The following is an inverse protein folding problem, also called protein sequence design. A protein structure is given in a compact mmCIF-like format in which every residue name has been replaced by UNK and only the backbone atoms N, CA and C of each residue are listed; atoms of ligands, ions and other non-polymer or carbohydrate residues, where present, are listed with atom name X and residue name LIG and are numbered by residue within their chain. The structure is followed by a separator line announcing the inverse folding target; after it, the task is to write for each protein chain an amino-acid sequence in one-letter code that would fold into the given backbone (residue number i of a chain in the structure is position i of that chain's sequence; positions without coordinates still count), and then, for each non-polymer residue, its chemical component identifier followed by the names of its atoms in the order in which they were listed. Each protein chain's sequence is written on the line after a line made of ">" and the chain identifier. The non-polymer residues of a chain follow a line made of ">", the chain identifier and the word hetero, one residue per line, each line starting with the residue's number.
data_IF_717681370727
#
_entry.id   IF_717681370727
#
_cell.length_a   1.000
_cell.length_b   1.000
_cell.length_c   1.000
_cell.angle_alpha   90.00
_cell.angle_beta   90.00
_cell.angle_gamma   90.00
#
_symmetry.space_group_name_H-M   'P 1'
#
loop_
_entity.id
_entity.type
_entity.pdbx_description
1 polymer ?
#
# COMPACT_ATOMS: atom_id res chain seq x y z
N UNK A 1 12.95 1.26 8.77
CA UNK A 1 13.09 1.89 7.42
C UNK A 1 12.03 3.07 7.90
N UNK A 2 11.79 3.81 6.76
CA UNK A 2 11.21 5.26 6.87
C UNK A 2 9.58 4.48 6.37
N UNK A 3 8.49 5.09 7.17
CA UNK A 3 7.28 4.26 7.24
C UNK A 3 6.68 4.92 5.84
N UNK A 4 7.21 5.90 5.46
CA UNK A 4 6.80 6.77 3.98
C UNK A 4 7.20 5.95 3.01
N UNK A 5 8.28 5.55 2.94
CA UNK A 5 8.81 4.67 1.89
C UNK A 5 8.35 3.31 1.49
N UNK A 6 7.80 3.05 2.78
CA UNK A 6 7.30 1.99 3.12
C UNK A 6 5.48 1.84 2.09
N UNK A 7 5.47 2.60 2.76
CA UNK A 7 3.84 3.59 2.58
C UNK A 7 3.99 3.83 1.17
N UNK A 8 5.04 4.00 0.20
CA UNK A 8 4.44 4.43 -1.06
C UNK A 8 5.42 3.02 -1.90
N UNK A 9 5.96 2.35 -1.67
CA UNK A 9 6.01 1.00 -1.96
C UNK A 9 4.83 0.31 -2.01
N UNK A 10 3.88 0.27 -1.01
CA UNK A 10 2.55 -0.83 -0.70
C UNK A 10 1.65 0.02 -1.50
N UNK A 11 1.43 1.68 -2.00
CA UNK A 11 0.61 2.07 -2.60
C UNK A 11 1.40 1.80 -3.96
N UNK A 12 1.92 1.91 -4.86
CA UNK A 12 2.26 1.30 -5.86
C UNK A 12 2.23 -0.51 -6.35
N UNK A 13 2.56 -0.76 -5.16
CA UNK A 13 2.17 -2.37 -5.55
C UNK A 13 0.71 -3.03 -5.34
N UNK A 14 -0.06 -1.76 -4.54
CA UNK A 14 -1.40 -2.15 -4.55
C UNK A 14 -2.39 -1.64 -5.45
N UNK A 15 -1.77 0.06 -6.32
CA UNK A 15 -2.27 0.05 -7.76
C UNK A 15 -1.94 -0.54 -8.80
N UNK A 16 -0.77 -1.39 -8.96
CA UNK A 16 -0.55 -2.02 -9.78
C UNK A 16 -1.47 -3.48 -9.71
N UNK A 17 -1.45 -4.00 -8.69
CA UNK A 17 -2.44 -5.42 -8.53
C UNK A 17 -3.36 -4.92 -8.61
N UNK A 18 -4.04 -4.08 -8.45
CA UNK A 18 -5.76 -3.78 -8.76
C UNK A 18 -5.90 -3.44 -10.18
N UNK A 19 -5.07 -2.63 -10.78
CA UNK A 19 -5.27 -2.24 -12.27
C UNK A 19 -5.11 -3.45 -12.87
N UNK A 20 -4.30 -4.44 -12.80
CA UNK A 20 -4.64 -5.70 -13.66
C UNK A 20 -5.65 -6.60 -12.88
N UNK A 21 -5.58 -6.96 -11.62
CA UNK A 21 -6.87 -7.76 -11.32
C UNK A 21 -8.25 -7.61 -11.78
N UNK A 22 -8.63 -5.75 -11.63
CA UNK A 22 -9.81 -5.35 -11.28
C UNK A 22 -9.84 -4.07 -12.41
N UNK A 23 -9.88 -4.47 -13.76
CA UNK A 23 -9.82 -3.47 -14.51
C UNK A 23 -10.82 -2.64 -14.77
N UNK A 24 -11.53 -1.35 -14.02
CA UNK A 24 -12.64 -0.42 -14.35
C UNK A 24 -12.54 -0.41 -15.61
N UNK A 25 -13.94 -0.93 -16.40
CA UNK A 25 -14.35 -0.03 -17.41
C UNK A 25 -14.99 1.47 -17.23
N UNK A 26 -14.07 1.78 -18.10
CA UNK A 26 -14.80 3.52 -17.83
C UNK A 26 -15.34 4.44 -18.98
N UNK A 27 -15.08 3.23 -20.24
CA UNK A 27 -15.89 3.86 -21.31
C UNK A 27 -16.34 2.54 -22.26
N UNK A 28 -17.39 2.57 -22.76
CA UNK A 28 -17.43 1.56 -24.16
C UNK A 28 -17.11 1.38 -24.61
N UNK A 29 -15.97 0.17 -25.66
CA UNK A 29 -15.26 0.66 -26.38
C UNK A 29 -13.56 0.57 -26.15
N UNK A 30 -13.27 0.65 -25.29
CA UNK A 30 -11.51 0.38 -24.66
C UNK A 30 -10.72 -0.78 -24.92
N UNK A 31 -9.92 -1.04 -25.52
CA UNK A 31 -9.33 -2.23 -25.19
C UNK A 31 -8.63 -2.68 -23.65
N UNK A 32 -8.47 -3.65 -23.78
CA UNK A 32 -7.95 -4.32 -21.97
C UNK A 32 -6.92 -3.59 -21.77
N UNK A 33 -6.51 -3.05 -22.19
CA UNK A 33 -4.72 -2.59 -21.70
C UNK A 33 -5.57 -1.00 -21.35
N UNK A 34 -5.99 -0.77 -22.32
CA UNK A 34 -6.67 1.13 -22.15
C UNK A 34 -7.07 0.43 -20.37
N UNK A 35 -8.14 -0.38 -20.26
CA UNK A 35 -8.89 0.04 -18.83
C UNK A 35 -8.33 -0.19 -18.15
N UNK A 36 -7.03 -1.51 -17.94
CA UNK A 36 -5.78 -1.34 -16.77
C UNK A 36 -5.36 -0.20 -16.78
N UNK A 37 -4.94 0.36 -17.87
CA UNK A 37 -4.30 1.90 -17.64
C UNK A 37 -4.84 2.79 -16.74
N UNK A 38 -6.12 3.28 -17.42
CA UNK A 38 -7.30 3.65 -16.69
C UNK A 38 -7.45 3.56 -15.34
N UNK A 39 -7.55 1.96 -14.54
CA UNK A 39 -7.83 1.89 -13.40
C UNK A 39 -6.16 1.62 -12.78
N UNK A 40 -5.38 2.11 -12.76
CA UNK A 40 -4.07 2.52 -12.32
C UNK A 40 -4.02 4.05 -11.81
N UNK A 41 -5.15 4.45 -12.56
CA UNK A 41 -5.06 6.17 -11.98
C UNK A 41 -6.39 6.17 -11.80
N UNK A 42 -7.34 5.73 -11.41
CA UNK A 42 -8.27 5.75 -10.64
C UNK A 42 -8.21 5.04 -8.93
N UNK A 43 -7.38 3.32 -9.11
CA UNK A 43 -7.01 3.24 -7.83
C UNK A 43 -5.74 4.21 -7.34
N UNK A 44 -4.86 4.89 -8.01
CA UNK A 44 -3.89 5.72 -7.80
C UNK A 44 -4.04 6.47 -6.59
N UNK A 45 -5.36 7.54 -7.16
CA UNK A 45 -5.97 8.60 -6.93
C UNK A 45 -6.96 8.47 -5.88
N UNK A 46 -7.40 7.52 -5.63
CA UNK A 46 -8.46 6.96 -4.48
C UNK A 46 -7.72 6.63 -3.11
N UNK A 47 -6.25 5.50 -3.47
CA UNK A 47 -5.73 4.96 -2.54
C UNK A 47 -4.46 5.77 -1.92
N UNK A 48 -4.13 6.92 -2.62
CA UNK A 48 -2.49 7.61 -2.59
C UNK A 48 -2.99 7.99 -0.72
N UNK A 49 -3.68 9.19 -1.02
CA UNK A 49 -3.91 9.17 0.75
C UNK A 49 -4.27 8.83 1.48
N UNK A 50 -5.05 7.49 1.43
CA UNK A 50 -5.45 6.60 2.95
C UNK A 50 -4.36 5.80 3.30
N UNK A 51 -3.52 4.97 2.08
CA UNK A 51 -2.23 4.19 2.09
C UNK A 51 -1.09 4.55 2.67
N UNK A 52 -0.59 6.15 1.84
CA UNK A 52 0.44 7.11 2.04
C UNK A 52 0.66 7.03 3.38
N UNK A 53 -0.63 7.98 4.02
CA UNK A 53 -0.62 8.79 5.10
C UNK A 53 -1.21 8.40 6.27
N UNK A 54 -2.09 7.68 5.98
CA UNK A 54 -3.26 6.90 7.20
C UNK A 54 -2.38 6.00 7.54
N UNK A 55 -2.12 5.17 6.65
CA UNK A 55 -1.22 3.80 6.77
C UNK A 55 -0.11 3.92 7.10
N UNK A 56 1.11 4.71 6.68
CA UNK A 56 2.15 4.95 7.26
C UNK A 56 1.81 5.35 9.09
N UNK A 57 0.81 6.29 8.92
CA UNK A 57 0.52 6.86 10.76
C UNK A 57 0.14 5.54 11.38
N UNK A 58 -0.84 4.78 10.66
CA UNK A 58 -1.18 3.29 11.81
C UNK A 58 -0.45 2.86 11.49
N UNK A 59 0.55 2.35 10.69
CA UNK A 59 1.52 1.52 10.74
C UNK A 59 3.02 1.87 12.17
N UNK A 60 2.77 3.07 11.97
CA UNK A 60 3.70 4.10 13.07
C UNK A 60 3.61 3.53 14.36
N UNK A 61 2.04 3.81 14.65
CA UNK A 61 1.54 3.73 15.85
C UNK A 61 1.53 2.16 16.37
N UNK A 62 1.23 1.51 15.40
CA UNK A 62 1.36 -0.30 15.70
C UNK A 62 2.89 -0.40 16.35
N UNK A 63 3.79 -0.11 15.52
CA UNK A 63 5.45 -0.53 16.17
C UNK A 63 5.85 0.05 17.04
N UNK A 64 5.16 1.01 17.35
CA UNK A 64 5.23 2.13 18.96
C UNK A 64 4.54 0.66 19.97
N UNK A 65 3.76 1.14 19.51
CA UNK A 65 2.69 -0.08 20.27
C UNK A 65 3.31 -1.26 20.82
N UNK A 66 3.43 -2.15 19.87
CA UNK A 66 3.69 -3.39 19.79
C UNK A 66 5.29 -3.66 20.19
N UNK A 67 6.35 -2.78 19.79
CA UNK A 67 7.29 -2.48 21.41
C UNK A 67 7.45 -2.23 22.63
N UNK A 68 6.45 -1.66 22.94
CA UNK A 68 5.64 -1.57 24.59
C UNK A 68 5.01 -2.39 25.20
N UNK A 69 4.35 -3.56 24.64
CA UNK A 69 3.43 -4.07 25.44
C UNK A 69 4.39 -5.33 25.33
N UNK A 70 4.61 -5.85 24.13
CA UNK A 70 5.15 -7.40 23.75
C UNK A 70 6.69 -7.61 23.22
N UNK A 71 7.95 -7.63 23.79
CA UNK A 71 8.90 -8.21 22.50
C UNK A 71 8.66 -9.36 21.83
N UNK A 72 8.19 -10.47 23.02
CA UNK A 72 8.19 -11.77 22.31
C UNK A 72 7.47 -12.21 21.36
N UNK A 73 6.13 -10.92 21.03
CA UNK A 73 5.14 -11.49 20.23
C UNK A 73 5.05 -10.12 19.19
N UNK A 74 5.79 -9.44 19.50
CA UNK A 74 5.80 -7.79 18.32
C UNK A 74 5.45 -8.19 16.89
N UNK A 75 5.59 -8.81 16.62
CA UNK A 75 5.40 -9.26 14.99
C UNK A 75 3.86 -9.77 15.06
N UNK A 76 3.20 -10.08 15.77
CA UNK A 76 1.72 -10.72 15.83
C UNK A 76 0.94 -9.24 16.25
N UNK A 77 1.46 -8.68 17.59
CA UNK A 77 0.45 -7.73 17.73
C UNK A 77 0.58 -6.37 16.33
N UNK A 78 1.94 -6.32 15.89
CA UNK A 78 1.90 -5.61 15.07
C UNK A 78 0.81 -6.00 13.76
N UNK A 79 0.52 -6.85 13.75
CA UNK A 79 -0.36 -7.39 12.16
C UNK A 79 -1.60 -7.33 12.71
N UNK A 80 -1.98 -7.46 14.44
CA UNK A 80 -3.47 -7.18 14.59
C UNK A 80 -3.29 -5.84 14.78
N UNK A 81 -2.69 -5.00 14.96
CA UNK A 81 -2.74 -3.23 14.82
C UNK A 81 -3.36 -2.91 13.80
N UNK A 82 -1.90 -3.52 12.62
CA UNK A 82 -2.50 -3.08 10.80
C UNK A 82 -4.13 -3.77 11.02
N UNK A 83 -4.50 -5.36 11.15
CA UNK A 83 -6.20 -5.04 10.80
C UNK A 83 -6.61 -4.23 11.56
N UNK A 84 -6.81 -3.95 12.97
CA UNK A 84 -7.60 -3.35 13.38
C UNK A 84 -7.76 -1.98 13.03
N UNK A 85 -6.48 -1.30 12.76
CA UNK A 85 -6.69 -0.11 11.72
C UNK A 85 -7.36 -0.01 10.35
N UNK A 86 -7.03 -1.15 9.99
CA UNK A 86 -8.04 -1.26 8.50
C UNK A 86 -9.90 -1.60 8.84
N UNK A 87 -9.64 -1.87 10.01
CA UNK A 87 -11.27 -2.08 10.74
C UNK A 87 -11.99 -1.18 11.27
N UNK A 88 -11.28 -0.06 11.79
CA UNK A 88 -11.46 1.24 12.61
C UNK A 88 -11.72 1.93 11.31
N UNK A 89 -10.97 2.17 10.33
CA UNK A 89 -11.62 2.73 8.58
C UNK A 89 -12.90 2.12 8.38
N UNK A 90 -13.71 0.98 8.82
CA UNK A 90 -14.46 0.70 8.02
C UNK A 90 -15.65 0.95 7.72
N UNK A 91 -16.35 1.65 8.83
CA UNK A 91 -17.43 2.88 9.12
C UNK A 91 -17.51 4.16 8.35
N UNK A 92 -15.76 3.92 7.49
CA UNK A 92 -15.72 5.41 6.57
C UNK A 92 -16.02 4.82 5.43
N UNK A 93 -15.94 3.74 4.74
CA UNK A 93 -16.38 3.37 3.62
C UNK A 93 -17.98 3.08 3.55
N UNK A 94 -18.51 3.88 2.70
CA UNK A 94 -20.04 3.62 1.86
C UNK A 94 -20.12 2.80 1.27
N UNK A 95 -19.34 1.93 0.26
CA UNK A 95 -19.07 0.71 -0.41
C UNK A 95 -18.27 -0.45 0.18
N UNK A 96 -18.97 -1.66 0.42
CA UNK A 96 -18.48 -2.73 0.24
C UNK A 96 -17.26 -3.46 0.01
N UNK A 97 -16.80 -2.57 -1.14
CA UNK A 97 -15.25 -2.90 -2.31
C UNK A 97 -14.48 -1.89 -1.75
N UNK A 98 -14.52 -1.07 -0.95
CA UNK A 98 -13.72 0.06 -0.80
C UNK A 98 -13.07 -0.38 0.80
N UNK A 99 -14.01 -1.04 1.59
CA UNK A 99 -13.82 -2.19 3.11
C UNK A 99 -12.39 -3.02 2.57
N UNK A 100 -13.19 -3.89 1.87
CA UNK A 100 -12.07 -5.02 1.09
C UNK A 100 -10.61 -4.33 0.90
N UNK A 101 -10.73 -3.25 -0.74
CA UNK A 101 -9.65 -2.75 -0.54
C UNK A 101 -8.33 -2.18 0.70
N UNK A 102 -9.42 -1.84 1.71
CA UNK A 102 -8.52 -1.26 2.68
C UNK A 102 -8.14 -2.07 3.22
N UNK A 103 -8.27 -3.54 3.65
CA UNK A 103 -8.05 -5.07 4.12
C UNK A 103 -6.65 -5.29 2.99
N UNK A 104 -6.75 -5.23 2.25
CA UNK A 104 -5.54 -5.94 1.76
C UNK A 104 -5.00 -5.10 1.32
N UNK A 105 -5.24 -3.40 1.50
CA UNK A 105 -3.67 -2.45 1.41
C UNK A 105 -3.41 -2.70 2.94
N UNK A 106 -4.33 -2.95 4.19
CA UNK A 106 -3.11 -3.25 5.29
C UNK A 106 -2.30 -4.53 5.63
N UNK A 107 -2.68 -5.71 5.14
CA UNK A 107 -1.80 -7.10 4.80
C UNK A 107 -0.75 -6.86 3.99
N UNK A 108 -0.81 -5.61 2.78
CA UNK A 108 0.15 -5.71 1.94
C UNK A 108 1.31 -4.62 2.71
N UNK A 109 0.69 -3.64 3.49
CA UNK A 109 1.42 -2.51 4.59
C UNK A 109 2.47 -3.58 5.20
N UNK A 110 1.61 -4.35 6.22
CA UNK A 110 2.15 -5.27 7.14
C UNK A 110 3.42 -6.10 6.53
N UNK A 111 2.84 -7.32 5.47
CA UNK A 111 3.84 -7.42 4.49
C UNK A 111 5.07 -7.36 4.20
N UNK A 112 4.73 -5.93 3.19
CA UNK A 112 6.20 -5.42 2.79
C UNK A 112 7.09 -5.04 3.76
N UNK A 113 6.46 -3.95 5.11
CA UNK A 113 6.88 -3.12 6.39
C UNK A 113 7.75 -4.53 6.75
N UNK A 114 7.46 -6.21 7.07
CA UNK A 114 7.86 -6.86 7.32
C UNK A 114 9.17 -7.45 6.50
N UNK A 115 9.00 -7.65 5.36
CA UNK A 115 10.01 -8.17 3.74
C UNK A 115 11.08 -7.19 4.23
N UNK A 116 10.56 -5.65 4.44
CA UNK A 116 11.95 -4.60 4.64
C UNK A 116 12.55 -4.71 5.38
N UNK A 117 11.68 -5.06 6.69
CA UNK A 117 12.64 -4.95 7.98
C UNK A 117 13.72 -6.72 7.69
N UNK A 118 13.40 -7.54 7.34
CA UNK A 118 13.93 -8.32 7.48
C UNK A 118 15.13 -8.04 6.35
N UNK A 119 15.11 -7.63 5.39
CA UNK A 119 16.46 -7.05 4.24
C UNK A 119 16.88 -6.04 4.73
N UNK A 120 16.82 -5.27 5.94
CA UNK A 120 17.62 -4.01 6.25
C UNK A 120 18.45 -4.48 7.17
N UNK A 121 18.55 -5.87 7.45
CA UNK A 121 19.71 -6.31 8.73
C UNK A 121 20.67 -5.50 8.97
N UNK A 122 21.55 -5.61 7.48
CA UNK A 122 22.84 -4.86 7.45
C UNK A 122 22.56 -3.59 6.53
N UNK A 123 23.83 -2.57 6.98
CA UNK A 123 23.78 -1.17 6.43
C UNK A 123 23.93 -1.22 5.14
N UNK A 124 24.22 -1.92 4.32
CA UNK A 124 24.52 -2.26 2.65
C UNK A 124 23.09 -2.60 2.42
N UNK A 125 22.19 -3.53 2.54
CA UNK A 125 20.88 -4.10 2.51
C UNK A 125 20.18 -2.69 2.77
N UNK A 126 20.35 -2.38 4.04
CA UNK A 126 19.69 -1.27 4.02
C UNK A 126 19.47 -0.02 3.33
N UNK A 127 20.44 0.24 2.48
CA UNK A 127 20.88 0.92 1.48
C UNK A 127 19.89 0.67 0.22
N UNK A 128 20.22 -0.62 0.04
CA UNK A 128 19.49 -0.98 -1.39
C UNK A 128 17.85 -0.82 -1.00
N UNK A 129 17.47 -1.70 0.31
CA UNK A 129 15.99 -1.55 0.51
C UNK A 129 15.31 -0.37 0.49
N UNK A 130 15.82 0.79 0.68
CA UNK A 130 15.36 2.14 0.56
C UNK A 130 15.10 2.68 -0.82
N UNK A 131 16.64 2.25 -1.49
CA UNK A 131 16.39 2.68 -2.65
C UNK A 131 15.43 1.86 -3.44
N UNK A 132 15.00 0.17 -3.02
CA UNK A 132 14.05 -0.24 -3.75
C UNK A 132 12.82 -0.19 -3.39
N UNK A 133 12.54 0.43 -2.06
CA UNK A 133 11.24 1.15 -2.05
C UNK A 133 10.95 2.28 -2.42
N UNK A 134 11.88 3.29 -2.78
CA UNK A 134 11.32 4.25 -3.56
C UNK A 134 11.16 4.16 -4.99
N UNK A 135 11.89 3.15 -5.92
CA UNK A 135 12.04 2.71 -7.13
C UNK A 135 10.56 2.34 -7.06
N UNK A 136 9.72 1.41 -6.64
CA UNK A 136 8.67 0.78 -6.82
C UNK A 136 7.59 1.68 -6.32
N UNK A 137 7.89 2.83 -5.97
CA UNK A 137 7.01 4.14 -5.18
C UNK A 137 7.18 4.87 -6.07
N UNK A 138 8.16 5.26 -7.11
CA UNK A 138 8.15 5.93 -8.26
C UNK A 138 7.73 5.21 -9.86
N UNK A 139 7.48 4.08 -9.91
CA UNK A 139 7.31 3.41 -10.91
C UNK A 139 5.65 3.34 -10.94
N UNK A 140 5.05 2.78 -9.47
CA UNK A 140 3.83 3.73 -8.91
C UNK A 140 3.06 4.88 -9.74
N UNK A 141 3.77 6.01 -9.15
CA UNK A 141 3.72 7.07 -9.70
C UNK A 141 3.55 7.17 -11.48
N UNK A 142 4.59 6.91 -12.03
CA UNK A 142 4.41 6.33 -13.41
C UNK A 142 3.20 5.65 -14.10
N UNK A 143 2.87 5.05 -13.49
CA UNK A 143 2.20 3.93 -14.08
C UNK A 143 0.41 4.62 -14.16
N UNK A 144 0.00 5.40 -12.75
CA UNK A 144 -1.07 6.17 -12.61
C UNK A 144 -0.59 7.26 -13.91
N UNK A 145 0.11 8.31 -13.42
CA UNK A 145 0.33 9.28 -14.49
C UNK A 145 0.16 8.44 -15.91
N UNK A 146 1.11 7.97 -16.42
CA UNK A 146 0.83 6.97 -18.13
C UNK A 146 -0.75 6.78 -18.27
N UNK A 147 -1.45 5.81 -16.72
CA UNK A 147 -2.79 5.94 -17.27
C UNK A 147 -3.91 7.36 -17.52
N UNK A 148 -2.95 8.46 -16.53
CA UNK A 148 -4.14 9.75 -16.60
C UNK A 148 -3.37 10.31 -18.29
N UNK A 149 -3.00 9.93 -19.16
CA UNK A 149 -2.68 11.14 -20.18
C UNK A 149 -3.37 10.28 -21.30
N UNK A 150 -3.78 8.86 -20.86
CA UNK A 150 -4.74 7.92 -21.61
C UNK A 150 -6.08 7.84 -21.80
N UNK A 151 -6.61 8.63 -20.73
CA UNK A 151 -7.79 9.34 -20.05
C UNK A 151 -8.29 10.18 -20.76
#
# INVERSE_FOLDING_TARGET
>A
MSKMLTALAVWSVFVVSMGILFPVPTTNNVSTIEQTLQSFTVYGFFSLLPIVFYGAGVSYIADWTARAFSKQHEHFTSFLMHITGALIAAPFFDFPDAFMFTLIAAVLFFVLDRTFALLSLRPFEAFLTRRCALFIGLNGAFATMIGGIMT
#
